data_IF_078962594918
#
_entry.id   IF_078962594918
#
_cell.length_a   1.000
_cell.length_b   1.000
_cell.length_c   1.000
_cell.angle_alpha   90.00
_cell.angle_beta   90.00
_cell.angle_gamma   90.00
#
_symmetry.space_group_name_H-M   'P 1'
#
loop_
_entity.id
_entity.type
_entity.pdbx_description
1 polymer ?
#
# COMPACT_ATOMS: atom_id res chain seq x y z
N UNK A 1 -8.97 -9.80 2.59
CA UNK A 1 -8.38 -8.39 2.51
C UNK A 1 -7.12 -8.09 1.20
N UNK A 2 -7.27 -7.01 0.47
CA UNK A 2 -6.44 -6.89 -0.28
C UNK A 2 -5.54 -5.78 -0.25
N UNK A 3 -4.65 -4.93 -0.95
CA UNK A 3 -3.91 -3.55 -0.20
C UNK A 3 -3.96 -3.40 -2.06
N UNK A 4 -4.60 -2.37 -3.13
CA UNK A 4 -4.08 -1.93 -3.63
C UNK A 4 -2.90 -0.32 -3.77
N UNK A 5 -1.52 -0.45 -4.56
CA UNK A 5 -0.81 0.49 -4.64
C UNK A 5 0.15 1.32 -5.29
N UNK A 6 -0.65 2.40 -5.90
CA UNK A 6 -0.20 3.28 -6.88
C UNK A 6 1.04 3.75 -6.90
N UNK A 7 1.71 3.08 -7.52
CA UNK A 7 3.26 3.93 -7.34
C UNK A 7 3.69 5.05 -8.28
N UNK A 8 2.67 5.34 -9.38
CA UNK A 8 2.80 6.66 -10.10
C UNK A 8 2.29 7.73 -9.28
N UNK A 9 1.60 7.52 -8.42
CA UNK A 9 0.61 8.63 -7.22
C UNK A 9 2.17 8.84 -6.37
N UNK A 10 2.42 7.86 -6.13
CA UNK A 10 3.33 7.87 -4.74
C UNK A 10 4.10 9.02 -4.59
N UNK A 11 4.07 10.17 -3.56
CA UNK A 11 5.05 11.05 -3.50
C UNK A 11 6.91 11.04 -2.87
N UNK A 12 6.75 9.64 -2.02
CA UNK A 12 7.54 9.31 -1.46
C UNK A 12 7.77 10.22 0.40
N UNK A 13 6.57 10.29 0.55
CA UNK A 13 6.54 10.61 1.79
C UNK A 13 6.72 9.38 2.92
N UNK A 14 6.46 8.53 2.68
CA UNK A 14 7.18 7.27 3.61
C UNK A 14 6.53 7.23 5.06
N UNK A 15 5.02 8.04 4.79
CA UNK A 15 4.80 7.14 6.49
C UNK A 15 3.74 5.79 6.19
N UNK A 16 3.48 5.15 4.99
CA UNK A 16 3.12 3.91 5.12
C UNK A 16 4.16 2.98 5.53
N UNK A 17 5.35 3.25 5.39
CA UNK A 17 6.50 2.16 6.13
C UNK A 17 6.48 2.31 7.58
N UNK A 18 5.98 3.62 7.84
CA UNK A 18 6.26 3.58 9.55
C UNK A 18 4.69 3.14 10.11
N UNK A 19 4.18 2.87 8.86
CA UNK A 19 2.29 2.42 9.69
C UNK A 19 2.67 0.47 9.41
N UNK A 20 3.05 0.27 8.39
CA UNK A 20 2.77 -1.13 8.25
C UNK A 20 4.64 -1.72 7.61
N UNK A 21 4.79 -2.41 7.87
CA UNK A 21 6.35 -2.96 7.70
C UNK A 21 6.17 -3.75 6.39
N UNK A 22 4.91 -3.80 5.49
CA UNK A 22 4.93 -4.73 3.81
C UNK A 22 5.73 -3.48 3.35
N UNK A 23 5.52 -2.07 3.38
CA UNK A 23 6.27 -1.52 2.87
C UNK A 23 7.53 -0.92 2.85
N UNK A 24 8.53 -0.71 2.10
CA UNK A 24 9.82 -0.44 1.56
C UNK A 24 10.10 0.89 1.27
N UNK A 25 10.90 1.41 2.22
CA UNK A 25 11.95 2.78 1.17
C UNK A 25 12.23 2.17 0.61
N UNK A 26 12.10 2.91 -1.50
CA UNK A 26 13.48 2.83 -2.11
C UNK A 26 14.00 4.39 -2.33
N UNK A 27 14.88 4.37 -1.81
CA UNK A 27 15.25 5.99 -1.89
C UNK A 27 16.31 6.16 -3.32
N UNK A 28 16.21 5.12 -4.02
CA UNK A 28 16.64 5.54 -5.73
C UNK A 28 15.67 5.72 -6.07
N UNK A 29 14.42 5.48 -6.62
CA UNK A 29 13.40 6.12 -6.99
C UNK A 29 12.30 7.63 -5.82
N UNK A 30 12.98 7.52 -5.05
CA UNK A 30 12.18 8.43 -4.04
C UNK A 30 10.48 7.67 -4.11
N UNK A 31 10.16 6.40 -3.94
CA UNK A 31 9.22 5.87 -3.77
C UNK A 31 8.84 4.93 -3.15
N UNK A 32 7.76 4.81 -2.14
CA UNK A 32 7.87 3.39 -1.39
C UNK A 32 7.78 1.91 -2.37
N UNK A 33 7.87 1.21 -2.06
CA UNK A 33 7.64 -0.50 -2.71
C UNK A 33 6.76 -1.35 -1.69
N UNK A 34 6.09 -2.00 -2.47
CA UNK A 34 4.73 -2.91 -1.28
C UNK A 34 5.64 -4.54 -1.78
N UNK A 35 6.47 -4.72 -0.26
CA UNK A 35 6.75 -5.94 -0.51
C UNK A 35 5.96 -7.38 -0.91
N UNK A 36 6.38 -8.99 -1.60
CA UNK A 36 5.71 -9.34 -1.90
C UNK A 36 4.00 -9.33 -3.28
N UNK A 37 4.09 -7.92 -2.88
CA UNK A 37 3.02 -7.58 -4.50
C UNK A 37 2.94 -8.33 -5.78
N UNK A 38 2.28 -8.17 -6.62
CA UNK A 38 2.04 -8.29 -8.13
C UNK A 38 2.00 -7.16 -8.49
N UNK A 39 2.57 -6.41 -9.34
CA UNK A 39 2.70 -6.01 -10.54
C UNK A 39 1.37 -6.44 -11.26
N UNK A 40 -0.40 -5.84 -11.35
CA UNK A 40 -0.85 -6.11 -11.82
C UNK A 40 -1.49 -5.35 -13.40
N UNK A 41 -0.87 -3.82 -13.73
CA UNK A 41 -1.55 -3.13 -14.16
C UNK A 41 0.09 -2.06 -14.01
N UNK A 42 -0.05 -1.05 -14.86
CA UNK A 42 1.31 -0.25 -15.09
C UNK A 42 1.39 0.21 -13.88
N UNK A 43 2.51 0.17 -13.40
CA UNK A 43 2.62 1.07 -11.75
C UNK A 43 1.76 0.57 -10.71
N UNK A 44 1.00 -0.18 -10.99
CA UNK A 44 0.03 -1.11 -9.87
C UNK A 44 -0.01 -2.12 -9.19
N UNK A 45 0.49 -2.06 -8.12
CA UNK A 45 1.30 -3.29 -7.04
C UNK A 45 -0.48 -3.71 -6.20
N UNK A 46 -0.65 -5.17 -6.01
CA UNK A 46 -1.38 -6.18 -5.35
C UNK A 46 -0.73 -6.82 -4.49
N UNK A 47 -1.29 -6.41 -3.14
CA UNK A 47 -1.00 -7.70 -2.26
C UNK A 47 -2.13 -8.22 -1.53
N UNK A 48 -2.12 -9.55 -0.79
CA UNK A 48 -3.05 -9.73 -0.45
C UNK A 48 -2.50 -9.58 1.32
N UNK A 49 -3.42 -9.08 2.49
CA UNK A 49 -2.92 -8.71 3.17
C UNK A 49 -2.91 -9.91 4.51
N UNK A 50 -1.90 -10.31 5.36
CA UNK A 50 -1.77 -11.23 6.19
C UNK A 50 -2.74 -11.16 7.21
N UNK A 51 -3.06 -12.49 7.87
CA UNK A 51 -4.05 -12.03 8.80
C UNK A 51 -3.25 -11.80 10.19
N UNK A 52 -4.07 -10.63 10.57
CA UNK A 52 -3.68 -9.89 11.70
C UNK A 52 -2.75 -8.62 11.92
N UNK A 53 -2.53 -8.14 10.07
CA UNK A 53 -2.06 -6.85 9.69
C UNK A 53 -2.96 -5.87 9.12
N UNK A 54 -4.34 -6.27 9.33
CA UNK A 54 -5.37 -5.61 8.75
C UNK A 54 -6.09 -4.14 9.09
N UNK A 55 -4.82 -4.02 10.37
CA UNK A 55 -5.15 -2.64 10.79
C UNK A 55 -4.00 -2.11 10.63
N UNK A 56 -2.69 -2.14 10.44
CA UNK A 56 -1.55 -1.66 10.13
C UNK A 56 -1.92 -1.06 8.62
N UNK A 57 -2.19 -2.10 7.92
CA UNK A 57 -2.54 -1.80 6.16
C UNK A 57 -3.63 -0.57 6.01
N UNK A 58 -4.79 -0.49 6.69
CA UNK A 58 -5.55 0.42 6.74
C UNK A 58 -5.14 1.85 7.21
N UNK A 59 -3.91 1.49 8.22
CA UNK A 59 -3.31 3.17 9.04
C UNK A 59 -2.43 3.60 7.65
N UNK A 60 -1.73 2.57 6.94
CA UNK A 60 -0.60 3.07 5.74
C UNK A 60 -2.03 3.35 4.99
N UNK A 61 -2.56 3.23 4.68
CA UNK A 61 -3.81 3.84 3.69
C UNK A 61 -3.82 5.55 3.99
N UNK A 62 -4.79 5.36 5.04
CA UNK A 62 -5.03 6.69 5.90
C UNK A 62 -3.90 7.53 6.16
N UNK A 63 -2.71 7.12 6.77
CA UNK A 63 -1.68 7.91 6.69
C UNK A 63 -1.00 8.66 5.01
N UNK A 64 -1.50 8.02 4.16
CA UNK A 64 -0.54 8.62 2.64
C UNK A 64 -1.82 9.62 2.39
N UNK A 65 -1.10 10.75 1.88
CA UNK A 65 -1.41 12.31 1.84
C UNK A 65 -1.97 12.79 -0.04
N UNK A 66 -1.71 11.47 -0.65
CA UNK A 66 -1.95 11.35 -1.76
C UNK A 66 -3.17 9.97 -2.23
N UNK A 67 -4.00 9.92 -1.70
CA UNK A 67 -4.32 8.49 -1.84
C UNK A 67 -4.04 7.09 -2.89
N UNK A 68 -2.82 7.17 -2.70
CA UNK A 68 -1.99 6.38 -3.56
C UNK A 68 -1.96 4.61 -2.92
N UNK A 69 -2.57 4.52 -1.89
CA UNK A 69 -3.25 3.03 -1.33
C UNK A 69 -4.43 2.95 -1.08
N UNK A 70 -5.35 2.02 -1.32
CA UNK A 70 -6.26 1.63 -1.34
C UNK A 70 -6.56 0.09 -0.81
N UNK A 71 -7.59 -0.18 0.22
CA UNK A 71 -7.84 -1.29 1.11
C UNK A 71 -9.63 -2.09 0.74
N UNK A 72 -9.21 -3.01 0.30
CA UNK A 72 -10.06 -3.78 -0.01
C UNK A 72 -10.97 -5.01 0.95
N UNK A 73 -11.90 -5.53 1.25
CA UNK A 73 -12.38 -6.00 2.07
C UNK A 73 -12.26 -7.65 1.45
N UNK A 74 -13.02 -8.42 2.01
CA UNK A 74 -12.91 -10.30 1.68
C UNK A 74 -14.07 -10.21 0.37
N UNK A 75 -15.17 -9.33 0.69
CA UNK A 75 -16.04 -8.95 -0.34
C UNK A 75 -15.62 -7.94 -1.82
N UNK A 76 -14.43 -7.71 -1.60
CA UNK A 76 -13.99 -6.81 -2.87
C UNK A 76 -14.38 -5.47 -2.47
N UNK A 77 -15.40 -4.90 -1.03
CA UNK A 77 -15.67 -3.51 -1.37
C UNK A 77 -14.58 -2.87 -1.01
N UNK A 78 -14.19 -1.53 -1.36
CA UNK A 78 -13.26 -0.51 -0.64
C UNK A 78 -13.59 -0.26 0.54
N UNK A 79 -12.52 0.03 1.59
CA UNK A 79 -12.81 -0.08 3.02
C UNK A 79 -11.85 1.70 3.37
N UNK A 80 -11.04 1.96 2.76
CA UNK A 80 -10.17 3.15 2.66
C UNK A 80 -9.28 3.35 1.28
#
# INVERSE_FOLDING_TARGET
MYVEFDRDTCVGMYQCVAEWDAFEKDLNDGKADLAGSTEEDEDLFVVEVPDGEELDAKFAARSCPVDAIEVYDDDGEQVV
#
